data_IF_135096325477
#
_entry.id   IF_135096325477
#
_cell.length_a   1.000
_cell.length_b   1.000
_cell.length_c   1.000
_cell.angle_alpha   90.00
_cell.angle_beta   90.00
_cell.angle_gamma   90.00
#
_symmetry.space_group_name_H-M   'P 1'
#
loop_
_entity.id
_entity.type
_entity.pdbx_description
1 polymer ?
#
# COMPACT_ATOMS: atom_id res chain seq x y z
N UNK A 1 15.84 18.48 -4.67
CA UNK A 1 15.88 17.02 -4.47
C UNK A 1 16.62 16.48 -4.96
N UNK A 2 17.08 15.09 -4.52
CA UNK A 2 18.00 14.51 -4.78
C UNK A 2 18.44 14.09 -6.24
N UNK A 3 19.28 13.31 -7.02
CA UNK A 3 19.22 13.13 -8.03
C UNK A 3 19.12 11.59 -8.64
N UNK A 4 18.57 11.12 -9.26
CA UNK A 4 18.42 9.89 -9.73
C UNK A 4 19.67 9.40 -10.70
N UNK A 5 20.35 8.20 -10.59
CA UNK A 5 20.93 7.83 -11.97
C UNK A 5 20.31 7.40 -12.90
N UNK A 6 20.63 7.19 -14.52
CA UNK A 6 20.49 6.63 -15.53
C UNK A 6 19.62 5.16 -15.30
N UNK A 7 20.60 4.97 -14.45
CA UNK A 7 20.36 3.44 -14.26
C UNK A 7 18.75 2.99 -12.96
N UNK A 8 18.83 3.79 -11.77
CA UNK A 8 17.73 4.36 -11.18
C UNK A 8 16.10 4.51 -11.81
N UNK A 9 16.66 5.68 -12.59
CA UNK A 9 15.47 6.03 -13.84
C UNK A 9 14.49 5.28 -14.58
N UNK A 10 15.45 4.75 -14.99
CA UNK A 10 15.29 3.06 -16.46
C UNK A 10 14.38 2.42 -15.06
N UNK A 11 14.79 1.87 -14.33
CA UNK A 11 14.43 0.94 -13.17
C UNK A 11 12.85 1.56 -12.46
N UNK A 12 12.91 2.71 -12.14
CA UNK A 12 11.19 3.47 -11.58
C UNK A 12 9.89 3.44 -12.63
N UNK A 13 11.15 3.52 -14.35
CA UNK A 13 10.08 3.90 -15.19
C UNK A 13 9.53 1.87 -15.16
N UNK A 14 10.35 0.98 -15.18
CA UNK A 14 9.94 -0.83 -15.03
C UNK A 14 8.82 -0.98 -14.28
N UNK A 15 9.25 -0.54 -12.84
CA UNK A 15 8.58 -0.76 -11.61
C UNK A 15 7.27 -0.08 -11.96
N UNK A 16 7.10 1.56 -12.46
CA UNK A 16 5.81 1.81 -12.59
C UNK A 16 5.09 1.57 -13.62
N UNK A 17 5.54 0.53 -14.69
CA UNK A 17 4.69 0.13 -15.50
C UNK A 17 4.18 -1.29 -15.14
N UNK A 18 4.82 -1.85 -14.37
CA UNK A 18 4.39 -2.95 -13.81
C UNK A 18 3.37 -3.19 -12.71
N UNK A 19 3.14 -2.45 -12.07
CA UNK A 19 2.01 -1.67 -11.22
C UNK A 19 1.02 -0.97 -12.23
N UNK A 20 1.09 -0.24 -13.20
CA UNK A 20 0.12 0.16 -14.01
C UNK A 20 -0.34 -1.13 -14.65
N UNK A 21 0.08 -2.43 -15.20
CA UNK A 21 0.03 -3.99 -15.78
C UNK A 21 -0.55 -4.37 -14.33
N UNK A 22 -1.27 -3.97 -13.20
CA UNK A 22 -1.68 -4.83 -12.40
C UNK A 22 -3.57 -5.77 -12.80
N UNK A 23 -3.16 -6.83 -12.63
CA UNK A 23 -4.82 -7.37 -13.45
C UNK A 23 -6.04 -7.52 -12.35
N UNK A 24 -5.53 -6.41 -11.63
CA UNK A 24 -7.12 -6.51 -10.54
C UNK A 24 -7.08 -4.80 -10.24
N UNK A 25 -8.15 -4.62 -10.17
CA UNK A 25 -8.92 -3.15 -9.80
C UNK A 25 -9.08 -3.74 -8.42
N UNK A 26 -8.87 -4.47 -7.56
CA UNK A 26 -9.22 -4.57 -6.31
C UNK A 26 -7.96 -4.21 -5.45
N UNK A 27 -6.84 -4.37 -5.66
CA UNK A 27 -5.77 -4.22 -4.71
C UNK A 27 -4.91 -2.89 -5.12
N UNK A 28 -5.23 -2.75 -3.52
CA UNK A 28 -4.57 -1.49 -3.10
C UNK A 28 -3.69 -1.39 -1.90
N UNK A 29 -2.79 -0.25 -1.87
CA UNK A 29 -1.42 -0.92 -1.01
C UNK A 29 -1.71 0.43 0.44
N UNK A 30 -0.98 -0.36 1.24
CA UNK A 30 -0.93 0.85 2.48
C UNK A 30 0.17 0.47 3.24
N UNK A 31 1.17 1.24 3.95
CA UNK A 31 2.20 0.78 5.01
C UNK A 31 1.83 2.43 6.36
N UNK A 32 3.02 2.03 7.33
CA UNK A 32 2.72 3.03 8.59
C UNK A 32 4.26 3.51 8.62
N UNK A 33 4.89 3.27 7.54
CA UNK A 33 6.49 3.00 7.30
C UNK A 33 7.43 1.73 7.74
N UNK A 34 6.77 0.86 7.18
CA UNK A 34 7.42 -0.72 7.36
C UNK A 34 7.80 -0.97 5.90
N UNK A 35 8.88 -2.29 5.77
CA UNK A 35 9.64 -2.64 4.85
C UNK A 35 8.48 -3.62 3.70
N UNK A 36 7.28 -3.93 4.61
CA UNK A 36 6.22 -4.48 4.26
C UNK A 36 5.14 -4.03 4.03
N UNK A 37 4.89 -3.42 2.59
CA UNK A 37 3.40 -2.66 1.94
C UNK A 37 2.54 -3.99 2.27
N UNK A 38 1.19 -3.56 2.95
CA UNK A 38 0.57 -4.27 2.99
C UNK A 38 -0.71 -4.18 1.96
N UNK A 39 -1.25 -5.65 1.04
CA UNK A 39 -2.67 -5.66 0.08
C UNK A 39 -3.86 -5.32 0.87
N UNK A 40 -4.69 -4.54 0.48
CA UNK A 40 -6.23 -4.71 0.76
C UNK A 40 -6.90 -4.38 0.03
N UNK A 41 -7.63 -4.67 0.02
CA UNK A 41 -9.22 -4.76 -1.24
C UNK A 41 -9.81 -3.75 -1.10
N UNK A 42 -10.14 -2.66 -2.35
CA UNK A 42 -10.32 -0.97 -2.25
C UNK A 42 -11.37 -1.10 -2.32
N UNK A 43 -12.35 -2.32 -2.67
CA UNK A 43 -13.81 -2.13 -2.84
C UNK A 43 -13.83 -1.79 -1.64
N UNK A 44 -13.84 -2.65 -0.44
CA UNK A 44 -14.26 -2.10 1.00
C UNK A 44 -13.79 -0.94 1.75
N UNK A 45 -12.89 0.00 0.98
CA UNK A 45 -12.49 1.28 1.82
C UNK A 45 -13.10 1.86 2.23
N UNK A 46 -14.32 2.11 2.36
CA UNK A 46 -15.47 2.67 2.97
C UNK A 46 -15.83 2.09 4.42
N UNK A 47 -16.22 1.14 4.37
CA UNK A 47 -15.84 -0.02 5.45
C UNK A 47 -15.02 -0.28 6.77
N UNK A 48 -13.57 -0.13 5.80
CA UNK A 48 -12.53 0.02 6.99
C UNK A 48 -12.36 1.44 7.36
N UNK A 49 -13.13 2.23 6.64
CA UNK A 49 -12.54 3.67 7.31
C UNK A 49 -14.17 3.90 8.44
N UNK A 50 -15.36 3.12 8.39
CA UNK A 50 -16.85 3.15 9.47
C UNK A 50 -16.08 2.45 10.41
N UNK A 51 -14.73 1.36 10.00
CA UNK A 51 -14.55 0.47 11.42
C UNK A 51 -13.36 1.38 12.18
N UNK A 52 -12.67 2.34 11.71
CA UNK A 52 -11.87 3.10 12.16
C UNK A 52 -12.63 4.36 12.90
N UNK A 53 -13.54 4.97 12.71
CA UNK A 53 -14.28 5.66 12.80
C UNK A 53 -15.27 5.15 14.52
N UNK A 54 -15.79 3.92 14.02
CA UNK A 54 -16.71 3.11 14.98
C UNK A 54 -16.51 2.54 15.98
N UNK A 55 -14.75 1.75 16.61
CA UNK A 55 -14.38 0.84 16.87
C UNK A 55 -12.79 1.54 17.21
N UNK A 56 -12.57 2.44 16.43
CA UNK A 56 -10.94 3.34 16.93
C UNK A 56 -9.96 2.48 16.37
N UNK A 57 -8.81 2.48 16.06
CA UNK A 57 -7.64 1.95 15.53
C UNK A 57 -7.03 2.67 14.43
N UNK A 58 -5.47 2.00 13.76
CA UNK A 58 -5.05 2.82 12.55
C UNK A 58 -5.53 2.08 11.30
N UNK A 59 -5.41 2.28 10.36
CA UNK A 59 -6.32 1.42 9.10
C UNK A 59 -5.80 0.48 8.73
N UNK A 60 -4.57 0.17 9.07
CA UNK A 60 -4.14 -1.58 8.72
C UNK A 60 -4.93 -2.36 9.97
N UNK A 61 -5.04 -2.26 10.79
CA UNK A 61 -5.30 -3.56 11.77
C UNK A 61 -6.85 -3.28 11.68
N UNK A 62 -7.75 -1.99 11.21
CA UNK A 62 -9.37 -2.30 10.51
C UNK A 62 -9.43 -2.95 9.60
N UNK A 63 -8.37 -2.87 8.62
CA UNK A 63 -8.90 -3.68 7.56
C UNK A 63 -8.59 -5.02 7.62
N UNK A 64 -7.58 -5.39 8.92
CA UNK A 64 -7.30 -6.50 8.82
C UNK A 64 -9.20 -7.55 9.94
N UNK A 65 -9.20 -6.59 10.91
CA UNK A 65 -10.76 -6.69 11.48
C UNK A 65 -11.97 -7.29 10.97
N UNK A 66 -11.95 -6.79 9.16
CA UNK A 66 -12.86 -7.14 8.74
C UNK A 66 -12.74 -7.65 7.15
N UNK A 67 -11.42 -8.23 7.07
CA UNK A 67 -11.50 -9.25 6.31
C UNK A 67 -10.73 -8.58 4.96
N UNK A 68 -10.18 -7.39 5.36
CA UNK A 68 -10.41 -6.53 3.78
C UNK A 68 -8.81 -6.42 3.41
N UNK A 69 -7.96 -7.45 4.27
CA UNK A 69 -6.05 -7.14 4.08
C UNK A 69 -5.93 -8.76 3.29
N UNK A 70 -5.15 -8.26 2.24
CA UNK A 70 -4.70 -10.09 1.24
C UNK A 70 -3.40 -10.75 2.69
N UNK A 71 -3.23 -11.74 2.17
CA UNK A 71 -2.16 -12.79 3.11
C UNK A 71 -0.39 -12.21 2.18
N UNK A 72 -0.80 -11.49 0.86
CA UNK A 72 0.31 -11.09 0.53
C UNK A 72 0.78 -9.94 0.76
N UNK A 73 2.14 -9.62 0.85
CA UNK A 73 3.08 -8.14 0.61
C UNK A 73 3.81 -7.90 -0.01
N UNK A 74 4.20 -6.64 -0.41
CA UNK A 74 5.05 -6.26 -1.31
C UNK A 74 6.42 -6.27 -0.17
N UNK A 75 7.18 -6.88 -0.32
CA UNK A 75 8.59 -6.60 0.60
C UNK A 75 9.40 -5.42 0.00
N UNK A 76 9.98 -4.21 0.57
CA UNK A 76 10.67 -3.79 -0.41
C UNK A 76 12.06 -3.66 0.72
N UNK A 77 13.46 -3.39 0.01
CA UNK A 77 14.48 -2.90 0.87
C UNK A 77 14.43 -2.36 2.16
N UNK A 78 13.98 -0.96 1.80
CA UNK A 78 13.98 0.15 2.94
C UNK A 78 12.34 0.42 2.99
N UNK A 79 12.04 0.79 4.45
CA UNK A 79 10.75 1.76 4.84
C UNK A 79 10.29 2.45 3.75
N UNK A 80 8.56 2.09 3.99
CA UNK A 80 7.96 2.98 2.87
C UNK A 80 7.19 3.96 3.79
N UNK A 81 7.03 4.96 4.11
CA UNK A 81 6.99 6.05 4.98
C UNK A 81 5.51 6.61 4.66
N UNK A 82 4.33 6.16 5.59
CA UNK A 82 2.94 7.03 4.84
C UNK A 82 3.47 8.29 6.37
N UNK A 83 3.34 9.30 4.74
CA UNK A 83 3.47 10.88 5.42
C UNK A 83 2.57 11.47 5.20
N UNK A 84 1.76 12.12 6.18
CA UNK A 84 0.64 13.15 6.15
C UNK A 84 1.02 14.39 4.80
N UNK A 85 0.56 15.12 3.95
CA UNK A 85 0.81 15.94 3.42
C UNK A 85 0.61 17.05 4.04
#
# INVERSE_FOLDING_TARGET
MATLTKQEKSWVKKLNQLLAECPSDRIAFATTGDCDVSLFDVTLYDDIFNEVESNGGEFIPCAGRIGALFDEVLAFPNQVESTAG
#
